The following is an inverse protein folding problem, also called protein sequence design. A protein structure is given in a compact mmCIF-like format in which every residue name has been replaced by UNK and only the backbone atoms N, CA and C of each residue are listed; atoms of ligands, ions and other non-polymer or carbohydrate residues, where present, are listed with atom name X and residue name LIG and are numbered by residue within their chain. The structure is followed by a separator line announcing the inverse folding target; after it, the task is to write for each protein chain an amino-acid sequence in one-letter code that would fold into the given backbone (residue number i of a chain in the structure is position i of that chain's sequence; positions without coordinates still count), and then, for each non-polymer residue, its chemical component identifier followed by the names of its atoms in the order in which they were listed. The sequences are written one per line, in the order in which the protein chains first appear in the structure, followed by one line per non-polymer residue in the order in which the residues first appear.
data_IF_446803488513
#
_entry.id   IF_446803488513
#
_cell.length_a   1.000
_cell.length_b   1.000
_cell.length_c   1.000
_cell.angle_alpha   90.00
_cell.angle_beta   90.00
_cell.angle_gamma   90.00
#
_symmetry.space_group_name_H-M   'P 1'
#
loop_
_entity.id
_entity.type
_entity.pdbx_description
1 polymer ?
#
# COMPACT_ATOMS: atom_id res chain seq x y z
N UNK A 1 29.13 3.58 3.87
CA UNK A 1 28.34 3.68 2.65
C UNK A 1 27.35 2.27 2.05
N UNK A 2 27.95 1.20 2.38
CA UNK A 2 26.93 -0.06 1.62
C UNK A 2 25.53 -0.03 2.75
N UNK A 3 25.37 0.82 3.78
CA UNK A 3 24.09 0.58 4.57
C UNK A 3 23.54 1.47 4.12
N UNK A 4 23.89 2.56 4.06
CA UNK A 4 23.57 4.49 3.74
C UNK A 4 22.71 3.59 2.35
N UNK A 5 22.85 3.22 1.24
CA UNK A 5 22.52 2.82 -0.05
C UNK A 5 21.28 1.28 0.21
N UNK A 6 21.05 0.69 1.33
CA UNK A 6 20.49 -0.52 1.01
C UNK A 6 19.27 0.17 1.90
N UNK A 7 19.25 0.65 3.01
CA UNK A 7 18.33 1.76 3.70
C UNK A 7 17.61 3.13 2.71
N UNK A 8 18.65 3.32 1.82
CA UNK A 8 17.46 4.07 1.20
C UNK A 8 16.78 3.29 -0.07
N UNK A 9 17.22 1.88 -0.74
CA UNK A 9 16.63 1.17 -1.39
C UNK A 9 14.89 0.88 -1.06
N UNK A 10 15.51 0.26 0.73
CA UNK A 10 14.32 -0.26 1.93
C UNK A 10 13.24 0.91 1.48
N UNK A 11 13.48 2.14 1.86
CA UNK A 11 12.75 3.37 2.31
C UNK A 11 11.90 3.46 0.81
N UNK A 12 12.42 3.37 -0.45
CA UNK A 12 11.96 3.51 -2.16
C UNK A 12 11.19 2.30 -2.52
N UNK A 13 11.50 0.95 -2.08
CA UNK A 13 10.62 0.12 -2.05
C UNK A 13 9.50 -0.27 -1.26
N UNK A 14 9.13 0.53 0.28
CA UNK A 14 8.42 0.77 0.95
C UNK A 14 7.47 1.15 0.22
N UNK A 15 8.04 2.79 -0.31
CA UNK A 15 7.15 3.56 -0.72
C UNK A 15 6.46 3.27 -1.86
N UNK A 16 7.43 2.71 -2.55
CA UNK A 16 6.23 2.09 -4.05
C UNK A 16 5.34 0.84 -3.69
N UNK A 17 5.32 0.19 -2.60
CA UNK A 17 4.57 -0.80 -2.20
C UNK A 17 3.38 -0.54 -1.64
N UNK A 18 3.51 0.38 -0.44
CA UNK A 18 2.82 1.32 -0.49
C UNK A 18 1.63 2.40 -1.39
N UNK A 19 1.87 2.66 -2.60
CA UNK A 19 1.48 3.35 -3.45
C UNK A 19 1.10 2.27 -4.59
N UNK A 20 1.73 0.97 -4.95
CA UNK A 20 1.45 0.79 -5.63
C UNK A 20 0.54 -0.52 -6.09
N UNK A 21 0.20 -1.02 -4.74
CA UNK A 21 -1.24 -1.73 -4.26
C UNK A 21 -2.68 -0.82 -4.61
N UNK A 22 -1.82 0.46 -3.49
CA UNK A 22 -3.58 1.16 -3.62
C UNK A 22 -4.06 1.82 -4.87
N UNK A 23 -3.17 1.92 -5.94
CA UNK A 23 -3.44 2.16 -6.98
C UNK A 23 -3.61 1.10 -7.98
N UNK A 24 -3.64 -0.37 -7.53
CA UNK A 24 -3.38 -1.38 -8.51
C UNK A 24 -5.42 -1.56 -8.10
N UNK A 25 -6.02 -1.24 -7.16
CA UNK A 25 -7.55 -1.26 -6.95
C UNK A 25 -8.32 -0.88 -7.79
N UNK A 26 -8.58 0.35 -8.01
CA UNK A 26 -9.47 1.19 -8.61
C UNK A 26 -9.52 0.65 -10.21
N UNK A 27 -8.47 0.36 -11.22
CA UNK A 27 -8.69 -0.20 -12.62
C UNK A 27 -8.89 -1.70 -12.12
N UNK A 28 -9.35 -2.46 -11.13
CA UNK A 28 -9.37 -3.81 -11.23
C UNK A 28 -10.69 -3.71 -10.35
N UNK A 29 -11.39 -2.85 -10.03
CA UNK A 29 -12.66 -2.60 -9.64
C UNK A 29 -13.88 -3.44 -10.49
N UNK A 30 -14.17 -3.02 -11.93
CA UNK A 30 -14.47 -3.77 -12.14
C UNK A 30 -14.70 -5.08 -13.05
N UNK A 31 -13.55 -5.60 -12.55
CA UNK A 31 -13.56 -7.26 -12.59
C UNK A 31 -14.14 -7.87 -11.28
N UNK A 32 -14.00 -7.05 -10.56
CA UNK A 32 -14.12 -7.24 -9.11
C UNK A 32 -15.44 -7.18 -9.10
N UNK A 33 -16.33 -6.22 -9.58
CA UNK A 33 -17.76 -6.01 -9.98
C UNK A 33 -18.33 -7.09 -10.72
N UNK A 34 -17.92 -7.72 -11.71
CA UNK A 34 -18.76 -8.65 -12.73
C UNK A 34 -18.83 -10.05 -11.96
N UNK A 35 -17.82 -10.30 -11.11
CA UNK A 35 -17.64 -11.69 -10.78
C UNK A 35 -18.49 -11.69 -9.71
N UNK A 36 -18.55 -10.87 -8.58
CA UNK A 36 -19.41 -10.77 -7.09
C UNK A 36 -20.43 -10.14 -7.67
N UNK A 37 -21.09 -9.66 -8.33
CA UNK A 37 -22.36 -9.13 -9.08
C UNK A 37 -22.40 -7.72 -7.89
N UNK A 38 -21.58 -6.99 -7.78
CA UNK A 38 -21.28 -6.12 -7.26
C UNK A 38 -22.54 -4.95 -7.58
N UNK A 39 -23.04 -3.79 -7.00
CA UNK A 39 -23.20 -2.38 -7.25
C UNK A 39 -22.65 -1.86 -7.25
N UNK A 40 -22.90 -0.16 -8.36
CA UNK A 40 -21.72 0.31 -8.72
C UNK A 40 -21.70 1.56 -7.11
N UNK A 41 -22.92 1.28 -6.50
CA UNK A 41 -22.61 1.51 -5.01
C UNK A 41 -22.01 1.40 -4.15
N UNK A 42 -21.82 -0.17 -4.13
CA UNK A 42 -20.86 -0.85 -3.70
C UNK A 42 -19.69 -0.75 -3.67
N UNK A 43 -18.91 -0.48 -4.91
CA UNK A 43 -17.89 -0.30 -5.54
C UNK A 43 -17.30 0.97 -5.16
N UNK A 44 -18.34 2.07 -5.19
CA UNK A 44 -18.07 3.85 -4.58
C UNK A 44 -17.45 3.25 -3.40
N UNK A 45 -18.40 3.03 -2.96
CA UNK A 45 -18.21 2.53 -1.50
C UNK A 45 -16.78 2.23 -0.69
N UNK A 46 -16.57 1.18 -1.59
CA UNK A 46 -15.04 0.72 -1.15
C UNK A 46 -13.96 1.79 -1.27
N UNK A 47 -14.20 2.76 -2.34
CA UNK A 47 -12.94 3.42 -2.66
C UNK A 47 -13.69 5.02 -1.91
N UNK A 48 -14.90 5.29 -0.98
CA UNK A 48 -14.94 6.07 -0.26
C UNK A 48 -14.36 5.97 1.03
N UNK A 49 -14.61 4.85 1.34
CA UNK A 49 -14.11 3.92 2.41
C UNK A 49 -12.65 4.08 2.62
N UNK A 50 -11.99 3.86 1.74
CA UNK A 50 -10.60 3.46 1.62
C UNK A 50 -9.98 5.50 1.81
N UNK A 51 -10.51 6.22 0.88
CA UNK A 51 -10.08 7.56 1.39
C UNK A 51 -10.56 8.07 2.50
N UNK A 52 -11.63 7.82 2.81
CA UNK A 52 -11.71 8.05 4.43
C UNK A 52 -11.38 7.59 5.65
N UNK A 53 -10.62 6.24 5.37
CA UNK A 53 -9.79 5.31 6.14
C UNK A 53 -8.31 6.29 5.86
N UNK A 54 -7.87 6.57 5.19
CA UNK A 54 -6.92 7.46 4.53
C UNK A 54 -6.52 8.59 5.49
N UNK A 55 -7.30 9.94 5.70
CA UNK A 55 -7.68 11.12 6.14
C UNK A 55 -7.83 10.68 7.72
N UNK A 56 -8.80 10.26 8.44
CA UNK A 56 -8.90 9.50 9.40
C UNK A 56 -7.53 8.77 10.18
N UNK A 57 -7.15 7.97 9.68
CA UNK A 57 -6.31 6.97 9.95
C UNK A 57 -4.50 8.01 10.23
N UNK A 58 -4.45 8.52 9.18
CA UNK A 58 -2.95 9.82 9.66
C UNK A 58 -2.83 10.30 10.67
N UNK A 59 -4.01 10.61 11.48
CA UNK A 59 -3.92 11.33 12.70
C UNK A 59 -3.23 10.57 13.86
N UNK A 60 -3.88 9.26 14.35
CA UNK A 60 -3.54 8.33 15.01
C UNK A 60 -2.21 7.27 14.57
N UNK A 61 -1.84 7.28 13.19
CA UNK A 61 -0.72 6.95 12.97
C UNK A 61 0.39 7.91 13.34
N UNK A 62 0.33 9.12 13.09
CA UNK A 62 1.45 10.15 13.22
C UNK A 62 1.64 9.89 15.29
N UNK A 63 0.52 9.94 15.86
CA UNK A 63 0.79 9.66 17.13
C UNK A 63 1.30 8.20 17.73
N UNK A 64 0.99 7.04 16.56
CA UNK A 64 1.27 5.38 17.38
C UNK A 64 3.35 5.71 16.61
N UNK A 65 3.27 6.39 15.93
CA UNK A 65 4.73 6.71 15.49
C UNK A 65 5.78 7.59 16.28
N UNK A 66 4.88 8.05 17.00
CA UNK A 66 5.99 8.81 18.55
C UNK A 66 6.29 7.86 19.49
N UNK A 67 4.97 7.37 20.07
CA UNK A 67 4.72 6.37 21.09
C UNK A 67 5.69 4.84 20.62
N UNK A 68 5.45 3.99 20.15
CA UNK A 68 5.72 2.79 19.23
C UNK A 68 7.14 2.80 18.66
N UNK A 69 7.71 4.02 17.91
CA UNK A 69 8.63 4.21 17.24
C UNK A 69 8.45 3.79 16.10
N UNK A 70 9.01 4.59 14.85
CA UNK A 70 8.49 4.39 13.56
C UNK A 70 9.28 3.94 12.81
N UNK A 71 10.44 2.90 13.57
CA UNK A 71 10.98 1.21 12.86
C UNK A 71 10.27 0.37 12.53
N UNK A 72 9.39 -0.04 13.63
CA UNK A 72 8.37 -1.20 14.10
C UNK A 72 7.30 -1.08 13.50
N UNK A 73 6.57 0.43 13.79
CA UNK A 73 5.34 0.70 13.23
C UNK A 73 5.39 0.51 11.52
N UNK A 74 6.42 0.62 10.49
CA UNK A 74 6.53 0.63 9.60
C UNK A 74 6.73 -0.86 9.19
N UNK A 75 7.41 -1.27 9.96
CA UNK A 75 7.67 -3.35 9.63
C UNK A 75 6.36 -3.99 10.01
N UNK A 76 5.62 -3.50 10.57
CA UNK A 76 3.64 -4.14 11.09
C UNK A 76 3.18 -3.57 10.10
N UNK A 77 2.79 -2.49 9.42
CA UNK A 77 2.12 -2.31 8.96
C UNK A 77 2.73 -2.23 7.05
N UNK A 78 3.35 -3.23 7.18
CA UNK A 78 4.04 -3.57 5.91
C UNK A 78 4.00 -4.89 5.69
N UNK A 79 4.11 -5.80 6.93
CA UNK A 79 3.64 -6.96 7.06
C UNK A 79 2.07 -7.10 7.10
N UNK A 80 1.62 -6.24 7.57
CA UNK A 80 -0.31 -5.80 7.61
C UNK A 80 -0.77 -5.85 6.36
N UNK A 81 0.02 -5.01 5.24
CA UNK A 81 -0.24 -4.58 3.78
C UNK A 81 -0.09 -5.73 3.10
N UNK A 82 1.09 -6.98 3.33
CA UNK A 82 1.32 -8.29 2.25
C UNK A 82 -0.30 -9.09 2.88
N UNK A 83 -0.53 -9.13 3.78
CA UNK A 83 -1.70 -10.13 4.84
C UNK A 83 -2.83 -9.85 4.30
N UNK A 84 -3.17 -8.23 4.33
CA UNK A 84 -4.70 -8.02 3.56
C UNK A 84 -4.55 -7.95 2.27
N UNK A 85 -3.60 -7.54 1.60
CA UNK A 85 -3.29 -7.75 -0.04
C UNK A 85 -3.40 -9.45 -0.13
N UNK A 86 -3.14 -10.30 0.17
CA UNK A 86 -4.02 -11.81 0.28
C UNK A 86 -4.97 -12.39 0.99
N UNK A 87 -5.02 -11.06 1.41
CA UNK A 87 -6.82 -11.47 2.04
C UNK A 87 -8.14 -11.24 1.22
N UNK A 88 -7.51 -10.39 -0.03
CA UNK A 88 -8.23 -10.12 -0.59
C UNK A 88 -8.75 -11.27 -1.92
N UNK A 89 -7.84 -11.92 -1.95
CA UNK A 89 -7.65 -13.31 -2.74
C UNK A 89 -8.53 -14.46 -2.06
N UNK A 90 -8.97 -13.99 -1.19
CA UNK A 90 -9.61 -15.62 -0.19
C UNK A 90 -10.86 -16.08 -0.82
N UNK A 91 -11.39 -16.75 -1.13
CA UNK A 91 -12.72 -17.78 -1.52
C UNK A 91 -13.78 -16.51 -1.09
N UNK A 92 -15.17 -16.40 -2.07
CA UNK A 92 -15.78 -15.80 -2.32
C UNK A 92 -16.32 -15.03 -1.15
N UNK A 93 -16.80 -13.98 -0.75
CA UNK A 93 -17.44 -13.06 -0.30
C UNK A 93 -17.27 -11.47 -0.17
N UNK A 94 -18.08 -10.81 -0.43
CA UNK A 94 -18.31 -9.14 -0.57
C UNK A 94 -17.51 -8.49 0.46
N UNK A 95 -17.55 -9.97 1.86
CA UNK A 95 -17.01 -9.25 3.03
C UNK A 95 -15.42 -9.01 3.23
N UNK A 96 -14.64 -9.78 2.46
CA UNK A 96 -13.25 -10.25 2.49
C UNK A 96 -12.54 -9.41 1.81
N UNK A 97 -13.38 -8.58 0.26
CA UNK A 97 -13.18 -7.50 -0.52
C UNK A 97 -13.34 -6.39 0.47
N UNK A 98 -14.59 -5.90 1.43
CA UNK A 98 -14.26 -4.59 1.97
C UNK A 98 -13.27 -5.00 3.11
N UNK A 99 -13.65 -6.01 3.91
CA UNK A 99 -12.57 -5.57 5.30
C UNK A 99 -11.16 -5.93 4.56
N UNK A 100 -10.79 -6.66 3.96
CA UNK A 100 -9.70 -6.57 2.98
C UNK A 100 -8.69 -5.09 2.33
N UNK A 101 -9.89 -4.88 2.10
CA UNK A 101 -9.41 -3.51 0.90
C UNK A 101 -9.76 -2.25 2.55
N UNK A 102 -10.41 -2.08 3.29
CA UNK A 102 -10.46 -1.40 4.43
C UNK A 102 -9.01 -1.82 5.48
N UNK A 103 -8.47 -3.02 5.80
CA UNK A 103 -7.48 -3.01 6.74
C UNK A 103 -5.91 -2.69 5.80
N UNK A 104 -6.44 -3.27 4.36
CA UNK A 104 -5.00 -2.50 3.39
C UNK A 104 -4.46 -1.21 3.85
N UNK A 105 -6.04 -0.62 3.65
CA UNK A 105 -5.91 1.06 3.43
C UNK A 105 -5.45 1.48 4.49
N UNK A 106 -5.89 0.67 5.39
CA UNK A 106 -5.38 1.02 7.28
C UNK A 106 -3.99 1.31 7.08
N UNK A 107 -3.25 0.35 6.96
CA UNK A 107 -1.99 -0.21 6.87
C UNK A 107 -1.35 0.92 6.17
N UNK A 108 -1.54 1.27 4.86
CA UNK A 108 -0.80 2.65 4.64
C UNK A 108 -1.03 3.98 4.93
N UNK A 109 -2.58 4.00 5.79
CA UNK A 109 -2.04 5.27 6.66
C UNK A 109 -1.94 5.10 7.80
N UNK A 110 -1.51 4.14 8.03
CA UNK A 110 -0.42 4.11 9.56
C UNK A 110 1.06 4.33 8.87
N UNK A 111 1.33 3.59 7.79
CA UNK A 111 3.04 3.31 7.63
C UNK A 111 3.42 5.12 7.12
N UNK A 112 2.44 5.44 6.35
CA UNK A 112 2.41 7.09 5.57
C UNK A 112 3.96 8.03 6.62
N UNK A 113 3.07 8.47 7.53
CA UNK A 113 3.60 9.35 8.67
C UNK A 113 5.20 9.09 9.16
N UNK A 114 5.24 7.61 9.99
CA UNK A 114 6.43 6.96 10.40
C UNK A 114 7.26 7.26 9.55
N UNK A 115 7.49 6.76 8.09
CA UNK A 115 8.45 6.96 6.66
C UNK A 115 9.07 8.02 6.84
N UNK A 116 8.42 9.31 6.27
CA UNK A 116 8.98 10.59 6.73
C UNK A 116 9.26 10.80 7.95
N UNK A 117 9.18 10.27 9.04
CA UNK A 117 9.52 10.87 10.33
C UNK A 117 11.56 9.85 10.36
N UNK A 118 10.85 8.47 9.32
CA UNK A 118 12.24 7.57 9.46
C UNK A 118 13.06 8.56 8.87
N UNK A 119 12.77 8.85 7.61
CA UNK A 119 13.72 9.59 6.52
C UNK A 119 14.51 10.50 6.99
N UNK A 120 13.68 11.25 7.83
CA UNK A 120 14.49 12.77 8.73
C UNK A 120 15.40 12.47 9.76
N UNK A 121 15.42 11.18 10.35
CA UNK A 121 15.83 10.53 11.00
C UNK A 121 17.24 9.82 10.90
N UNK A 122 17.12 8.96 9.61
CA UNK A 122 18.04 7.81 9.25
C UNK A 122 19.30 9.09 8.16
N UNK A 123 18.91 10.44 7.45
CA UNK A 123 19.56 10.46 6.87
C UNK A 123 19.40 12.27 7.00
N UNK A 124 20.33 12.34 7.94
CA UNK A 124 19.85 14.42 8.72
C UNK A 124 21.09 15.29 7.77
N UNK A 125 21.58 14.59 7.21
CA UNK A 125 22.65 15.25 6.03
C UNK A 125 22.20 15.35 5.08
N UNK A 126 21.43 14.25 4.37
CA UNK A 126 20.76 14.10 3.27
C UNK A 126 19.68 13.95 3.14
N UNK A 127 18.66 14.65 3.37
CA UNK A 127 16.99 14.55 3.99
C UNK A 127 16.70 14.67 2.41
N UNK A 128 17.30 15.71 1.30
CA UNK A 128 16.79 15.96 0.07
C UNK A 128 16.87 15.16 -1.04
N UNK A 129 18.09 14.42 -0.44
CA UNK A 129 18.46 12.59 -1.54
C UNK A 129 17.68 11.75 -1.38
N UNK A 130 17.36 11.64 0.27
CA UNK A 130 16.25 10.26 0.42
C UNK A 130 14.71 10.85 0.49
N UNK A 131 14.54 12.06 0.52
CA UNK A 131 12.82 12.79 -0.01
C UNK A 131 12.41 12.35 -1.53
N UNK A 132 13.51 13.11 -2.10
CA UNK A 132 13.34 12.62 -3.56
C UNK A 132 13.57 11.37 -3.89
N UNK A 133 14.01 10.68 -3.20
CA UNK A 133 14.05 9.57 -3.55
C UNK A 133 12.92 8.27 -3.36
N UNK A 134 12.53 8.66 -2.03
CA UNK A 134 10.95 7.97 -1.19
C UNK A 134 10.41 8.96 -2.23
N UNK A 135 10.31 9.64 -2.61
CA UNK A 135 9.21 10.95 -3.81
C UNK A 135 9.07 9.94 -5.07
N UNK A 136 10.17 9.62 -5.79
CA UNK A 136 10.14 8.85 -6.81
C UNK A 136 9.42 7.55 -6.63
N UNK A 137 9.55 6.82 -5.69
CA UNK A 137 9.09 5.71 -5.54
C UNK A 137 7.53 5.77 -5.20
N UNK A 138 6.64 6.68 -4.69
CA UNK A 138 5.30 6.69 -4.53
C UNK A 138 5.14 7.22 -6.08
N UNK A 139 6.05 7.49 -6.92
CA UNK A 139 5.50 8.02 -8.31
C UNK A 139 5.48 6.65 -9.09
N UNK A 140 6.53 6.65 -8.83
CA UNK A 140 6.38 4.97 -9.54
C UNK A 140 5.77 3.71 -8.81
N UNK A 141 5.17 3.56 -7.99
CA UNK A 141 4.40 2.68 -7.52
C UNK A 141 3.05 3.60 -8.48
N UNK A 142 2.35 4.33 -8.19
CA UNK A 142 1.36 5.48 -8.89
C UNK A 142 0.90 4.63 -10.42
N UNK A 143 2.24 4.83 -10.84
CA UNK A 143 2.37 4.58 -12.83
C UNK A 143 2.16 3.24 -12.65
N UNK A 144 2.81 2.83 -12.03
CA UNK A 144 3.63 0.83 -12.30
C UNK A 144 2.04 0.39 -11.81
N UNK A 145 1.32 0.75 -10.66
CA UNK A 145 0.31 0.26 -10.09
C UNK A 145 -1.45 1.14 -10.97
N UNK A 146 -1.28 1.70 -11.64
CA UNK A 146 -2.48 2.16 -12.36
C UNK A 146 -2.31 1.27 -13.39
N UNK A 147 -1.20 1.46 -14.25
CA UNK A 147 -0.59 0.84 -15.92
C UNK A 147 -0.78 -0.47 -15.92
N UNK A 148 -0.06 -1.22 -14.91
CA UNK A 148 0.18 -2.24 -14.67
C UNK A 148 -1.21 -3.76 -14.76
N UNK A 149 -1.96 -2.81 -13.60
CA UNK A 149 -2.44 -3.78 -12.96
C UNK A 149 -3.85 -4.23 -13.72
N UNK A 150 -4.15 -3.35 -14.73
CA UNK A 150 -5.45 -3.63 -15.60
C UNK A 150 -4.92 -5.26 -16.24
N UNK A 151 -3.46 -4.26 -17.16
CA UNK A 151 -2.56 -5.83 -18.55
C UNK A 151 -2.83 -7.16 -17.37
N UNK A 152 -2.53 -6.95 -16.30
CA UNK A 152 -2.26 -8.34 -15.24
C UNK A 152 -3.52 -9.32 -14.81
N UNK A 153 -4.43 -8.40 -14.39
CA UNK A 153 -5.80 -8.53 -14.36
C UNK A 153 -6.32 -9.15 -15.80
N UNK A 154 -6.10 -8.61 -16.92
CA UNK A 154 -6.96 -9.41 -17.77
C UNK A 154 -6.58 -10.63 -18.12
N UNK A 155 -4.92 -10.66 -18.13
CA UNK A 155 -3.86 -11.87 -18.85
C UNK A 155 -4.48 -12.92 -17.30
N UNK A 156 -4.06 -12.70 -16.44
CA UNK A 156 -4.60 -13.87 -15.19
C UNK A 156 -5.35 -13.70 -13.97
N UNK A 157 -6.34 -12.95 -14.16
CA UNK A 157 -7.40 -12.30 -13.28
C UNK A 157 -6.83 -11.51 -12.05
N UNK A 158 -8.09 -11.05 -11.45
CA UNK A 158 -7.70 -9.94 -10.31
C UNK A 158 -7.17 -10.57 -8.84
N UNK A 159 -7.28 -11.42 -8.77
CA UNK A 159 -6.92 -12.51 -7.55
C UNK A 159 -5.36 -12.67 -7.73
N UNK A 160 -5.25 -13.17 -8.94
CA UNK A 160 -3.31 -13.40 -9.20
C UNK A 160 -3.05 -11.51 -8.96
N UNK A 161 -3.19 -10.92 -9.78
CA UNK A 161 -2.81 -9.71 -9.75
C UNK A 161 -2.54 -9.29 -8.58
N UNK A 162 -3.30 -9.49 -7.43
CA UNK A 162 -2.83 -8.88 -6.18
C UNK A 162 -1.89 -9.91 -5.73
N UNK A 163 -1.78 -11.05 -5.51
CA UNK A 163 -0.80 -11.74 -5.41
C UNK A 163 0.48 -11.44 -6.03
N UNK A 164 0.47 -11.25 -7.18
CA UNK A 164 1.86 -11.04 -8.00
C UNK A 164 1.94 -9.43 -6.76
N UNK A 165 1.47 -8.77 -6.70
CA UNK A 165 1.98 -7.68 -6.36
C UNK A 165 2.15 -7.09 -4.33
N UNK A 166 1.53 -8.05 -3.77
CA UNK A 166 1.38 -9.09 -2.60
C UNK A 166 3.05 -9.84 -2.29
N UNK A 167 3.19 -10.17 -3.33
CA UNK A 167 4.85 -10.84 -3.87
C UNK A 167 6.13 -9.97 -3.56
N UNK A 168 5.66 -8.64 -5.01
CA UNK A 168 6.53 -7.40 -4.44
C UNK A 168 6.64 -6.85 -3.10
N UNK A 169 5.28 -6.84 -2.80
CA UNK A 169 5.69 -6.36 -1.65
C UNK A 169 6.08 -6.87 -0.34
N UNK A 170 6.28 -8.41 -0.32
CA UNK A 170 6.91 -9.19 0.57
C UNK A 170 8.89 -9.44 0.32
N UNK A 171 8.84 -8.22 -0.79
CA UNK A 171 10.16 -8.09 -1.05
C UNK A 171 11.07 -6.79 -0.32
N UNK A 172 9.77 -6.15 0.18
CA UNK A 172 10.12 -4.70 0.81
C UNK A 172 10.22 -4.65 2.60
N UNK A 173 9.47 -6.09 2.77
CA UNK A 173 9.25 -5.70 4.60
C UNK A 173 9.97 -6.58 4.93
#
# INVERSE_FOLDING_TARGET
MRRTAISLGLVWLTAFNLRVILFAIPPTLPAIRSELGLSFAATGSITSLAVFTLGVASIPGALLATRYGARRLVALCGAGLVIFTVALTLPPGIFWVFAGSSLLTLSIAVAQPPLAVLIRRWFPTTITRASNLYGNGLLMGNVLGASLSPYITRAIGWRAMFLVWAGVAGIGV
#
